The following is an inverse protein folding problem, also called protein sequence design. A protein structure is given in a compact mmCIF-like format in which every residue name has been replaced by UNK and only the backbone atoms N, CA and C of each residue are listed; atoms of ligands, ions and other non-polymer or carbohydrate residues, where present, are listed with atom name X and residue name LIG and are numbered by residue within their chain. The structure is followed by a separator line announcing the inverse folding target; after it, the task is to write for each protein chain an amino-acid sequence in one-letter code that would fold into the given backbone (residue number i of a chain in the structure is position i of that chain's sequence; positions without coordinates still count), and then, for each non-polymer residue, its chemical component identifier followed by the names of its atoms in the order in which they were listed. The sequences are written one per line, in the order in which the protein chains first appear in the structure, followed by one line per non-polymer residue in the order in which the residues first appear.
data_IF_612423900190
#
_entry.id   IF_612423900190
#
_cell.length_a   1.000
_cell.length_b   1.000
_cell.length_c   1.000
_cell.angle_alpha   90.00
_cell.angle_beta   90.00
_cell.angle_gamma   90.00
#
_symmetry.space_group_name_H-M   'P 1'
#
loop_
_entity.id
_entity.type
_entity.pdbx_description
1 polymer ?
#
# COMPACT_ATOMS: atom_id res chain seq x y z
N UNK A 1 -23.02 -29.45 14.65
CA UNK A 1 -22.35 -29.12 13.68
C UNK A 1 -20.78 -28.42 14.12
N UNK A 2 -19.38 -28.90 14.13
CA UNK A 2 -18.82 -28.79 14.86
C UNK A 2 -17.88 -27.33 13.92
N UNK A 3 -16.99 -26.51 14.63
CA UNK A 3 -16.61 -25.33 13.64
C UNK A 3 -16.08 -25.60 12.40
N UNK A 4 -15.38 -26.41 12.54
CA UNK A 4 -14.83 -27.21 11.46
C UNK A 4 -15.41 -27.62 10.44
N UNK A 5 -16.82 -28.08 10.20
CA UNK A 5 -17.95 -28.06 9.42
C UNK A 5 -18.30 -27.00 8.51
N UNK A 6 -18.65 -26.31 9.25
CA UNK A 6 -18.77 -24.42 9.50
C UNK A 6 -17.76 -23.87 8.14
N UNK A 7 -16.28 -23.89 8.60
CA UNK A 7 -15.43 -23.47 7.82
C UNK A 7 -15.24 -23.86 6.58
N UNK A 8 -15.28 -25.21 5.95
CA UNK A 8 -15.17 -26.22 5.28
C UNK A 8 -16.26 -25.64 4.64
N UNK A 9 -17.63 -25.55 4.97
CA UNK A 9 -18.60 -24.69 4.50
C UNK A 9 -18.64 -23.89 3.32
N UNK A 10 -18.09 -22.40 4.34
CA UNK A 10 -17.54 -20.86 3.56
C UNK A 10 -16.56 -21.39 2.60
N UNK A 11 -15.71 -22.23 2.61
CA UNK A 11 -14.38 -22.54 2.15
C UNK A 11 -15.00 -22.88 0.72
N UNK A 12 -15.47 -23.98 0.34
CA UNK A 12 -15.96 -24.23 -1.08
C UNK A 12 -17.13 -23.07 -1.54
N UNK A 13 -18.18 -22.83 -0.84
CA UNK A 13 -18.68 -21.55 -1.34
C UNK A 13 -17.89 -20.14 -2.23
N UNK A 14 -16.75 -19.93 -2.13
CA UNK A 14 -15.62 -19.57 -1.85
C UNK A 14 -15.25 -19.45 -3.04
N UNK A 15 -14.87 -20.91 -3.42
CA UNK A 15 -14.11 -21.39 -4.15
C UNK A 15 -14.80 -21.53 -5.97
N UNK A 16 -16.18 -21.99 -5.48
CA UNK A 16 -17.41 -22.18 -6.39
C UNK A 16 -17.90 -20.56 -6.98
N UNK A 17 -17.64 -19.51 -6.24
CA UNK A 17 -17.62 -17.82 -6.93
C UNK A 17 -16.43 -17.81 -7.92
N UNK A 18 -15.20 -18.20 -7.62
CA UNK A 18 -14.44 -17.60 -8.11
C UNK A 18 -14.10 -18.34 -9.65
N UNK A 19 -14.56 -19.52 -10.01
CA UNK A 19 -14.48 -20.44 -11.16
C UNK A 19 -15.34 -19.87 -11.86
N UNK A 20 -15.96 -18.77 -12.06
CA UNK A 20 -17.05 -18.53 -13.10
C UNK A 20 -15.88 -17.99 -14.33
N UNK A 21 -16.06 -18.52 -15.66
CA UNK A 21 -15.69 -17.78 -16.95
C UNK A 21 -16.66 -16.62 -17.82
N UNK A 22 -16.08 -15.54 -17.25
CA UNK A 22 -16.87 -14.62 -17.95
C UNK A 22 -16.20 -14.52 -19.39
N UNK A 23 -17.25 -14.14 -20.64
CA UNK A 23 -16.95 -14.21 -22.16
C UNK A 23 -16.36 -13.61 -22.92
N UNK A 24 -15.81 -13.92 -23.85
CA UNK A 24 -14.94 -12.91 -25.13
C UNK A 24 -15.82 -12.16 -25.73
N UNK A 25 -15.60 -11.10 -26.25
CA UNK A 25 -16.81 -10.20 -26.96
C UNK A 25 -15.07 -9.33 -28.02
N UNK A 26 -14.86 -9.94 -28.89
CA UNK A 26 -14.50 -8.83 -30.20
C UNK A 26 -15.66 -8.08 -31.17
N UNK A 27 -15.88 -7.18 -31.84
CA UNK A 27 -14.78 -7.10 -33.08
C UNK A 27 -14.34 -5.38 -33.41
N UNK A 28 -13.84 -4.65 -34.02
CA UNK A 28 -13.97 -5.23 -35.62
C UNK A 28 -12.33 -4.55 -36.22
N UNK A 29 -12.47 -4.90 -37.70
CA UNK A 29 -11.26 -4.41 -38.11
C UNK A 29 -10.98 -3.08 -38.39
N UNK A 30 -9.88 -1.97 -38.68
CA UNK A 30 -9.25 -2.15 -40.12
C UNK A 30 -7.68 -1.94 -40.33
N UNK A 31 -7.51 -2.94 -41.14
CA UNK A 31 -6.27 -2.26 -41.80
C UNK A 31 -5.47 -1.21 -42.76
N UNK A 32 -4.98 -0.27 -42.54
CA UNK A 32 -3.83 0.24 -43.18
C UNK A 32 -2.78 1.21 -42.78
N UNK A 33 -1.76 0.18 -44.08
CA UNK A 33 -0.38 1.15 -44.23
C UNK A 33 -0.24 2.12 -44.50
N UNK A 34 0.88 3.14 -44.02
CA UNK A 34 1.92 3.90 -44.54
C UNK A 34 2.90 4.58 -43.79
N UNK A 35 3.90 3.80 -43.84
CA UNK A 35 5.10 5.18 -43.42
C UNK A 35 5.42 5.83 -44.50
N UNK A 36 5.53 6.98 -44.34
CA UNK A 36 7.28 7.66 -44.29
C UNK A 36 7.04 9.28 -44.03
N UNK A 37 8.30 9.55 -43.23
CA UNK A 37 8.56 10.77 -42.89
C UNK A 37 9.06 11.40 -43.85
N UNK A 38 8.35 13.41 -42.93
CA UNK A 38 9.32 14.35 -44.00
C UNK A 38 9.04 15.46 -42.68
N UNK A 39 10.07 16.03 -42.57
CA UNK A 39 10.71 17.54 -41.68
C UNK A 39 9.96 18.59 -42.11
N UNK A 40 9.96 19.87 -41.60
CA UNK A 40 10.46 20.48 -40.80
C UNK A 40 9.91 21.54 -40.25
N UNK A 41 10.83 22.19 -39.02
CA UNK A 41 11.29 23.51 -38.25
C UNK A 41 9.97 24.64 -37.60
N UNK A 42 10.31 24.97 -37.03
CA UNK A 42 9.93 26.31 -35.67
C UNK A 42 8.42 26.38 -35.19
N UNK A 43 8.63 26.45 -33.92
CA UNK A 43 7.68 27.16 -33.13
C UNK A 43 8.35 27.13 -31.62
N UNK A 44 9.18 27.77 -31.22
CA UNK A 44 9.54 28.15 -30.11
C UNK A 44 8.30 28.58 -28.70
N UNK A 45 7.11 27.37 -28.42
CA UNK A 45 6.16 27.79 -27.50
C UNK A 45 6.34 27.48 -26.41
N UNK A 46 6.27 28.02 -25.38
CA UNK A 46 6.78 27.95 -23.63
C UNK A 46 5.54 26.20 -23.56
N UNK A 47 6.01 25.13 -23.93
CA UNK A 47 5.41 24.16 -23.44
C UNK A 47 5.41 23.96 -21.74
N UNK A 48 3.90 23.73 -21.52
CA UNK A 48 3.75 23.09 -20.33
C UNK A 48 5.02 22.02 -19.60
N UNK A 49 5.36 21.92 -18.31
CA UNK A 49 6.31 20.68 -17.88
C UNK A 49 5.73 19.18 -17.96
N UNK A 50 5.36 18.71 -18.91
CA UNK A 50 4.82 17.44 -19.06
C UNK A 50 6.09 16.28 -18.44
N UNK A 51 5.46 16.28 -17.23
CA UNK A 51 6.62 15.04 -16.15
C UNK A 51 6.39 13.69 -17.38
N UNK A 52 7.20 13.46 -17.94
CA UNK A 52 7.66 12.18 -18.26
C UNK A 52 6.70 10.75 -17.49
N UNK A 53 6.17 9.91 -18.29
CA UNK A 53 5.20 8.90 -17.34
C UNK A 53 6.51 8.17 -16.57
N UNK A 54 8.00 7.90 -16.58
CA UNK A 54 8.38 7.61 -16.14
C UNK A 54 8.65 7.87 -14.63
N UNK A 55 8.70 9.38 -14.49
CA UNK A 55 9.02 10.30 -13.39
C UNK A 55 7.63 9.84 -12.22
N UNK A 56 6.98 9.63 -13.09
CA UNK A 56 5.33 9.75 -12.21
C UNK A 56 5.58 8.44 -11.44
N UNK A 57 6.30 7.52 -12.16
CA UNK A 57 5.90 5.93 -11.66
C UNK A 57 7.34 5.89 -10.43
N UNK A 58 8.38 6.10 -10.88
CA UNK A 58 9.33 6.51 -10.01
C UNK A 58 9.37 7.20 -8.23
N UNK A 59 8.18 8.38 -8.73
CA UNK A 59 7.57 9.01 -7.78
C UNK A 59 6.78 8.31 -6.73
N UNK A 60 6.02 7.83 -7.11
CA UNK A 60 4.71 6.65 -6.68
C UNK A 60 5.46 5.59 -6.07
N UNK A 61 6.44 5.24 -6.66
CA UNK A 61 7.46 3.87 -5.88
C UNK A 61 7.85 4.25 -5.05
N UNK A 62 8.83 5.32 -4.66
CA UNK A 62 9.21 5.82 -3.84
C UNK A 62 8.49 6.60 -2.50
N UNK A 63 7.08 6.69 -2.67
CA UNK A 63 6.39 6.57 -1.53
C UNK A 63 5.72 5.49 -0.98
N UNK A 64 5.64 4.92 -1.78
CA UNK A 64 4.86 3.55 -1.21
C UNK A 64 6.29 2.54 -0.53
N UNK A 65 7.61 3.07 -0.98
CA UNK A 65 8.86 1.87 -0.32
C UNK A 65 8.92 2.89 0.67
N UNK A 66 8.95 4.25 1.24
CA UNK A 66 9.03 4.67 2.69
C UNK A 66 7.63 4.68 2.93
N UNK A 67 6.79 4.42 2.79
CA UNK A 67 5.13 4.07 4.00
C UNK A 67 5.35 2.56 4.38
N UNK A 68 5.95 1.66 3.49
CA UNK A 68 6.06 0.07 3.91
C UNK A 68 6.94 0.24 5.04
N UNK A 69 8.36 0.80 4.79
CA UNK A 69 9.60 0.96 5.75
C UNK A 69 8.83 1.74 7.30
N UNK A 70 7.95 2.64 7.11
CA UNK A 70 6.89 3.25 8.67
C UNK A 70 6.45 2.34 8.80
N UNK A 71 5.70 1.26 8.23
CA UNK A 71 4.78 0.73 8.87
C UNK A 71 5.64 -0.90 9.48
N UNK A 72 6.79 -1.41 8.77
CA UNK A 72 7.85 -2.16 9.26
C UNK A 72 8.18 -1.68 10.60
N UNK A 73 8.51 -0.66 10.94
CA UNK A 73 9.30 0.15 11.57
C UNK A 73 8.24 0.24 13.23
N UNK A 74 7.01 0.33 12.60
CA UNK A 74 6.05 0.76 13.88
C UNK A 74 5.64 -1.38 14.19
N UNK A 75 5.62 -1.90 13.25
CA UNK A 75 5.45 -3.51 13.76
C UNK A 75 6.72 -4.18 13.99
N UNK A 76 7.55 -3.93 14.55
CA UNK A 76 9.20 -4.10 14.97
C UNK A 76 8.83 -3.61 16.87
N UNK A 77 8.46 -2.56 16.52
CA UNK A 77 8.41 -1.80 18.14
C UNK A 77 7.10 -2.51 18.89
N UNK A 78 6.25 -2.55 18.11
CA UNK A 78 4.78 -3.07 18.69
C UNK A 78 5.50 -4.15 19.26
N UNK A 79 6.27 -5.03 17.96
CA UNK A 79 6.51 -6.80 18.74
C UNK A 79 7.81 -7.02 20.07
N UNK A 80 8.65 -5.39 20.19
CA UNK A 80 10.06 -5.70 21.35
C UNK A 80 8.77 -5.10 22.97
N UNK A 81 7.59 -4.39 22.03
CA UNK A 81 6.61 -3.73 23.73
C UNK A 81 6.26 -5.00 23.85
N UNK A 82 5.91 -5.84 23.22
CA UNK A 82 4.64 -7.19 23.49
C UNK A 82 5.94 -7.86 24.30
N UNK A 83 7.04 -8.29 23.65
CA UNK A 83 7.86 -9.16 24.52
C UNK A 83 8.10 -8.67 25.37
N UNK A 84 8.51 -7.12 26.08
CA UNK A 84 8.78 -6.60 26.98
C UNK A 84 7.48 -6.53 28.05
N UNK A 85 6.58 -6.39 27.52
CA UNK A 85 5.16 -6.55 28.40
C UNK A 85 5.09 -7.93 28.79
N UNK A 86 5.29 -8.83 28.51
CA UNK A 86 5.23 -10.57 28.11
C UNK A 86 6.61 -11.14 29.13
N UNK A 87 7.41 -10.12 29.66
CA UNK A 87 9.01 -10.26 30.34
C UNK A 87 8.50 -11.01 32.08
N UNK A 88 8.84 -12.14 32.52
CA UNK A 88 8.31 -12.44 33.80
C UNK A 88 9.11 -11.22 35.14
N UNK A 89 10.25 -10.96 34.20
CA UNK A 89 11.10 -9.93 35.66
C UNK A 89 10.39 -8.53 35.82
N UNK A 90 9.84 -7.83 35.13
CA UNK A 90 8.95 -6.65 34.97
C UNK A 90 7.74 -7.09 35.78
N UNK A 91 7.55 -7.04 37.07
CA UNK A 91 6.25 -6.95 38.19
C UNK A 91 5.41 -6.39 38.25
N UNK A 92 6.00 -4.77 37.38
CA UNK A 92 5.25 -3.63 38.35
C UNK A 92 4.36 -3.53 37.20
N UNK A 93 2.80 -3.78 37.62
CA UNK A 93 1.82 -3.20 36.25
C UNK A 93 1.58 -2.08 35.99
N UNK A 94 1.65 -1.35 37.12
CA UNK A 94 1.31 0.32 37.11
C UNK A 94 2.54 1.29 35.93
N UNK A 95 3.67 0.65 36.15
CA UNK A 95 4.67 1.07 35.54
C UNK A 95 4.66 0.34 34.21
N UNK A 96 4.38 -0.99 33.75
CA UNK A 96 3.92 -1.37 32.60
C UNK A 96 3.15 -0.30 31.48
N UNK A 97 1.65 -0.23 32.52
CA UNK A 97 0.89 0.83 32.13
C UNK A 97 1.36 1.88 31.38
N UNK A 98 1.94 2.49 32.30
CA UNK A 98 2.35 4.04 32.04
C UNK A 98 3.36 3.80 31.14
N UNK A 99 4.26 2.85 30.63
CA UNK A 99 5.23 2.93 29.63
C UNK A 99 4.52 2.70 28.13
N UNK A 100 3.43 1.68 28.24
CA UNK A 100 2.55 1.41 27.47
C UNK A 100 2.07 2.57 26.83
N UNK A 101 1.17 3.21 27.74
CA UNK A 101 0.60 4.68 27.35
C UNK A 101 0.93 5.69 26.59
N UNK A 102 2.46 5.95 26.91
CA UNK A 102 3.42 7.20 26.84
C UNK A 102 3.93 6.52 25.30
N UNK A 103 4.15 5.45 25.19
CA UNK A 103 4.71 4.49 23.73
C UNK A 103 3.76 4.31 22.77
N UNK A 104 2.44 4.66 23.23
CA UNK A 104 0.94 4.73 22.36
C UNK A 104 0.93 5.78 21.98
N UNK A 105 0.94 7.08 23.13
CA UNK A 105 1.01 8.69 22.27
C UNK A 105 2.19 8.71 21.35
N UNK A 106 3.32 8.27 21.96
CA UNK A 106 4.41 8.53 20.87
C UNK A 106 4.14 7.90 19.58
N UNK A 107 3.32 6.77 19.24
CA UNK A 107 3.26 5.50 18.44
C UNK A 107 2.30 6.71 17.43
N UNK A 108 1.33 7.63 18.40
CA UNK A 108 -0.11 8.31 17.56
C UNK A 108 0.42 9.17 17.28
N UNK A 109 1.61 10.15 17.92
CA UNK A 109 1.67 11.17 17.31
C UNK A 109 2.80 11.03 16.23
N UNK A 110 3.59 10.17 15.94
CA UNK A 110 4.09 9.44 14.81
C UNK A 110 3.17 9.38 13.78
N UNK A 111 2.87 8.56 13.99
CA UNK A 111 1.45 8.46 12.75
C UNK A 111 1.06 9.71 12.39
N UNK A 112 0.60 10.76 13.44
CA UNK A 112 -0.10 11.91 12.80
C UNK A 112 0.82 12.77 11.89
N UNK A 113 2.34 12.73 12.43
CA UNK A 113 2.98 13.89 11.78
C UNK A 113 3.01 13.36 9.98
N UNK A 114 3.07 12.06 10.02
CA UNK A 114 3.08 10.77 8.52
C UNK A 114 2.27 11.69 8.02
N UNK A 115 0.64 11.38 8.42
CA UNK A 115 -0.79 11.34 7.50
C UNK A 115 -0.85 13.01 7.46
N UNK A 116 -0.10 14.01 8.19
CA UNK A 116 -0.06 15.89 7.99
C UNK A 116 1.56 15.58 6.90
N UNK A 117 2.80 15.20 6.45
CA UNK A 117 3.24 14.54 5.20
C UNK A 117 2.68 14.23 4.22
N UNK A 118 1.93 13.19 4.03
CA UNK A 118 1.45 12.71 2.63
C UNK A 118 -0.15 13.91 2.81
N UNK A 119 -0.70 14.38 3.70
CA UNK A 119 -1.84 15.42 3.09
C UNK A 119 -1.23 16.44 2.65
N UNK A 120 -0.30 17.20 2.78
CA UNK A 120 0.37 18.58 2.56
C UNK A 120 1.22 18.56 1.02
N UNK A 121 1.72 17.02 0.34
CA UNK A 121 2.10 16.43 -0.53
C UNK A 121 0.87 16.64 -2.03
#
# INVERSE_FOLDING_TARGET
MELKDVILSTLAEIEELSSAPESVEQPERIVEERVRPVFEEVAVTKVPHIETVQTVIETVHAVRDDEARMLEGIRERLLVLFEGFQSPNNTQIEAKVDLTLNFFEYLLATIDNRLETIKES
#
